data_IF_720833571147
#
_entry.id   IF_720833571147
#
_cell.length_a   1.000
_cell.length_b   1.000
_cell.length_c   1.000
_cell.angle_alpha   90.00
_cell.angle_beta   90.00
_cell.angle_gamma   90.00
#
_symmetry.space_group_name_H-M   'P 1'
#
loop_
_entity.id
_entity.type
_entity.pdbx_description
1 polymer ?
#
# COMPACT_ATOMS: atom_id res chain seq x y z
N UNK A 1 -27.67 -32.08 -28.59
CA UNK A 1 -26.68 -32.95 -29.73
C UNK A 1 -26.06 -31.83 -31.00
N UNK A 2 -25.35 -31.20 -32.01
CA UNK A 2 -23.88 -31.17 -31.33
C UNK A 2 -23.54 -29.92 -31.32
N UNK A 3 -22.91 -29.09 -30.50
CA UNK A 3 -21.54 -28.59 -30.17
C UNK A 3 -21.03 -28.37 -31.67
N UNK A 4 -20.88 -26.95 -31.57
CA UNK A 4 -19.45 -25.92 -32.25
C UNK A 4 -18.73 -25.32 -31.58
N UNK A 5 -18.36 -25.63 -30.51
CA UNK A 5 -17.01 -24.63 -29.66
C UNK A 5 -16.14 -24.67 -30.41
N UNK A 6 -15.46 -23.46 -31.38
CA UNK A 6 -14.14 -23.31 -31.20
C UNK A 6 -13.71 -21.43 -31.18
N UNK A 7 -13.21 -21.00 -30.07
CA UNK A 7 -11.98 -20.55 -30.28
C UNK A 7 -12.04 -18.84 -30.39
N UNK A 8 -12.79 -18.20 -29.93
CA UNK A 8 -12.14 -16.47 -30.07
C UNK A 8 -12.64 -15.83 -28.81
N UNK A 9 -12.88 -16.27 -27.40
CA UNK A 9 -12.99 -15.32 -26.31
C UNK A 9 -12.19 -16.07 -25.27
N UNK A 10 -11.37 -16.51 -25.31
CA UNK A 10 -10.30 -17.51 -24.15
C UNK A 10 -9.47 -16.79 -23.07
N UNK A 11 -8.95 -15.25 -22.88
CA UNK A 11 -7.99 -14.89 -21.77
C UNK A 11 -8.44 -12.95 -21.59
N UNK A 12 -9.25 -12.58 -21.68
CA UNK A 12 -9.84 -11.11 -20.84
C UNK A 12 -11.07 -11.43 -19.83
N UNK A 13 -11.19 -12.14 -19.48
CA UNK A 13 -12.41 -12.52 -18.69
C UNK A 13 -12.33 -13.44 -17.55
N UNK A 14 -10.81 -14.31 -17.58
CA UNK A 14 -10.70 -14.94 -16.45
C UNK A 14 -10.52 -15.00 -14.94
N UNK A 15 -9.72 -13.34 -15.46
CA UNK A 15 -8.68 -13.10 -14.23
C UNK A 15 -9.65 -12.40 -12.98
N UNK A 16 -11.21 -11.90 -13.80
CA UNK A 16 -11.99 -10.94 -12.47
C UNK A 16 -12.70 -11.55 -11.75
N UNK A 17 -13.14 -13.17 -11.42
CA UNK A 17 -14.27 -13.66 -11.17
C UNK A 17 -13.34 -15.01 -10.22
N UNK A 18 -11.49 -15.36 -10.51
CA UNK A 18 -11.10 -16.54 -9.51
C UNK A 18 -10.62 -15.96 -7.93
N UNK A 19 -11.19 -16.88 -7.59
CA UNK A 19 -10.87 -16.72 -5.59
C UNK A 19 -9.02 -16.83 -5.66
N UNK A 20 -8.58 -17.37 -6.55
CA UNK A 20 -6.67 -17.58 -6.86
C UNK A 20 -6.43 -16.27 -7.92
N UNK A 21 -7.27 -15.29 -7.96
CA UNK A 21 -6.61 -14.39 -8.86
C UNK A 21 -5.95 -13.87 -7.91
N UNK A 22 -4.93 -12.75 -8.20
CA UNK A 22 -4.03 -11.86 -7.65
C UNK A 22 -4.06 -10.12 -8.44
N UNK A 23 -3.99 -9.15 -7.65
CA UNK A 23 -4.22 -7.90 -7.94
C UNK A 23 -3.52 -6.85 -7.49
N UNK A 24 -3.27 -6.12 -7.66
CA UNK A 24 -2.19 -5.25 -6.81
C UNK A 24 -2.94 -4.01 -5.80
N UNK A 25 -2.98 -3.89 -4.43
CA UNK A 25 -3.66 -3.53 -3.14
C UNK A 25 -2.66 -2.64 -2.91
N UNK A 26 -3.47 -1.18 -2.60
CA UNK A 26 -2.45 -0.43 -1.75
C UNK A 26 -3.53 0.24 -0.70
N UNK A 27 -3.21 0.02 0.54
CA UNK A 27 -4.36 0.71 1.88
C UNK A 27 -4.09 2.31 1.91
N UNK A 28 -5.11 3.18 2.56
CA UNK A 28 -5.00 4.04 3.34
C UNK A 28 -5.73 4.28 4.55
N UNK A 29 -5.29 6.34 4.55
CA UNK A 29 -5.92 6.77 6.43
C UNK A 29 -5.03 5.96 7.46
N UNK A 30 -3.80 5.00 7.12
CA UNK A 30 -2.95 5.37 7.94
C UNK A 30 -2.01 6.78 8.44
N UNK A 31 -1.65 6.95 9.48
CA UNK A 31 -0.76 8.45 9.69
C UNK A 31 0.68 8.25 8.54
N UNK A 32 1.29 7.19 8.98
CA UNK A 32 2.75 6.91 8.10
C UNK A 32 1.90 7.43 6.20
N UNK A 33 0.83 7.12 5.95
CA UNK A 33 0.46 7.18 4.59
C UNK A 33 0.04 8.72 3.95
N UNK A 34 -0.08 9.72 5.08
CA UNK A 34 -0.41 10.98 4.37
C UNK A 34 0.24 11.37 3.36
N UNK A 35 1.73 11.63 3.10
CA UNK A 35 2.59 11.57 1.96
C UNK A 35 2.68 10.69 0.78
N UNK A 36 2.58 9.48 1.15
CA UNK A 36 2.81 8.18 0.33
C UNK A 36 2.39 8.74 -0.92
N UNK A 37 3.40 8.63 -2.30
CA UNK A 37 2.55 8.39 -3.65
C UNK A 37 3.51 6.64 -4.07
N UNK A 38 2.21 5.89 -3.89
CA UNK A 38 2.90 4.70 -4.56
C UNK A 38 2.71 4.59 -5.95
N UNK A 39 3.64 4.20 -6.64
CA UNK A 39 3.57 4.28 -8.56
C UNK A 39 4.12 3.34 -8.35
N UNK A 40 3.43 2.73 -9.68
CA UNK A 40 4.26 1.43 -10.74
C UNK A 40 4.20 1.80 -12.55
N UNK A 41 5.08 1.87 -12.60
CA UNK A 41 5.77 2.22 -14.13
C UNK A 41 6.04 1.22 -14.98
N UNK A 42 5.80 1.75 -16.53
CA UNK A 42 5.73 0.95 -17.43
C UNK A 42 7.47 0.33 -18.08
N UNK A 43 7.68 -0.45 -18.46
CA UNK A 43 8.79 -0.27 -19.78
C UNK A 43 8.75 0.71 -20.38
N UNK A 44 10.21 1.36 -20.91
CA UNK A 44 10.31 2.20 -21.67
C UNK A 44 9.25 2.28 -22.81
N UNK A 45 8.55 2.80 -23.41
CA UNK A 45 7.76 3.19 -24.62
C UNK A 45 8.66 4.23 -25.62
N UNK A 46 8.63 4.28 -26.66
CA UNK A 46 9.44 4.43 -27.99
C UNK A 46 8.56 6.05 -28.35
N UNK A 47 8.91 6.98 -28.25
CA UNK A 47 7.98 8.30 -28.24
C UNK A 47 7.99 8.59 -29.87
N UNK A 48 7.97 8.18 -30.85
CA UNK A 48 7.45 7.56 -31.61
C UNK A 48 5.93 6.77 -31.93
N UNK A 49 5.79 6.19 -30.97
CA UNK A 49 4.66 5.84 -30.55
C UNK A 49 3.76 6.43 -30.87
N UNK A 50 2.40 6.31 -31.92
CA UNK A 50 1.37 7.13 -32.06
C UNK A 50 -0.09 6.21 -32.23
N UNK A 51 -1.18 6.43 -31.08
CA UNK A 51 -2.21 5.89 -30.60
C UNK A 51 -2.36 5.18 -29.62
N UNK A 52 -1.07 4.91 -28.93
CA UNK A 52 0.00 3.82 -27.82
C UNK A 52 -1.62 4.57 -26.83
N UNK A 53 -2.04 3.43 -25.95
CA UNK A 53 -3.34 3.31 -24.85
C UNK A 53 -2.69 2.49 -23.83
N UNK A 54 -2.88 2.87 -22.69
CA UNK A 54 -2.87 2.01 -21.24
C UNK A 54 -4.68 2.36 -20.91
N UNK A 55 -4.41 0.83 -20.50
CA UNK A 55 -5.77 -0.16 -19.94
C UNK A 55 -5.70 -0.97 -18.79
N UNK A 56 -6.34 -0.55 -17.78
CA UNK A 56 -6.21 -1.05 -16.42
C UNK A 56 -7.67 -1.38 -15.97
N UNK A 57 -7.54 -1.99 -14.76
CA UNK A 57 -9.09 -2.39 -14.05
C UNK A 57 -8.71 -1.57 -12.42
N UNK A 58 -9.42 -1.09 -11.91
CA UNK A 58 -9.29 -0.30 -10.81
C UNK A 58 -10.69 -0.61 -10.18
N UNK A 59 -10.53 0.02 -8.71
CA UNK A 59 -11.56 -0.44 -7.67
C UNK A 59 -11.10 0.06 -6.30
N UNK A 60 -12.11 0.90 -5.82
CA UNK A 60 -11.60 1.59 -4.28
C UNK A 60 -12.86 0.79 -3.31
N UNK A 61 -12.18 0.72 -1.96
CA UNK A 61 -13.14 0.15 -0.99
C UNK A 61 -12.48 1.46 0.21
N UNK A 62 -14.01 1.60 0.75
CA UNK A 62 -14.10 2.40 1.94
C UNK A 62 -13.80 4.15 2.32
N UNK A 63 -12.81 3.86 0.56
CA UNK A 63 -12.39 5.48 0.83
C UNK A 63 -11.84 6.03 -0.79
N UNK A 64 -12.90 7.48 -1.16
CA UNK A 64 -12.28 7.78 -2.18
C UNK A 64 -10.80 8.34 -2.68
N UNK A 65 -9.92 7.10 -3.15
CA UNK A 65 -8.92 6.87 -3.76
C UNK A 65 -8.89 7.42 -5.08
N UNK A 66 -8.05 7.53 -6.12
CA UNK A 66 -8.04 7.61 -7.22
C UNK A 66 -6.68 6.91 -7.83
N UNK A 67 -6.69 7.00 -9.29
CA UNK A 67 -5.72 6.35 -10.16
C UNK A 67 -5.10 7.77 -11.02
N UNK A 68 -4.05 8.20 -11.04
CA UNK A 68 -3.70 9.21 -11.78
C UNK A 68 -2.53 8.53 -12.56
N UNK A 69 -2.40 8.93 -13.88
CA UNK A 69 -1.75 8.64 -15.00
C UNK A 69 -0.70 9.93 -15.26
N UNK A 70 0.81 9.22 -15.16
CA UNK A 70 1.41 10.37 -15.59
C UNK A 70 2.51 9.85 -16.91
N UNK A 71 3.05 10.43 -17.63
CA UNK A 71 4.33 10.50 -18.39
C UNK A 71 5.42 10.61 -17.94
N UNK A 72 6.27 10.06 -17.95
CA UNK A 72 8.00 10.09 -16.89
C UNK A 72 8.93 9.84 -17.96
N UNK A 73 9.80 11.00 -18.76
CA UNK A 73 10.71 11.22 -19.13
C UNK A 73 12.56 11.36 -18.66
N UNK A 74 12.36 11.32 -17.25
CA UNK A 74 13.42 11.53 -16.85
C UNK A 74 13.34 10.36 -15.23
N UNK A 75 14.29 10.44 -14.85
CA UNK A 75 14.59 9.92 -13.17
C UNK A 75 14.45 11.28 -12.13
N UNK A 76 14.65 12.26 -12.99
CA UNK A 76 14.15 13.45 -11.57
C UNK A 76 13.04 13.92 -11.53
N UNK A 77 12.62 13.56 -10.05
CA UNK A 77 11.06 14.28 -9.71
C UNK A 77 11.08 15.60 -8.67
N UNK A 78 10.33 16.36 -9.31
CA UNK A 78 9.03 16.29 -10.09
C UNK A 78 9.29 16.57 -11.54
N UNK A 79 10.36 17.14 -11.90
CA UNK A 79 10.83 17.79 -13.77
C UNK A 79 10.33 16.88 -14.82
N UNK A 80 10.71 15.59 -13.96
CA UNK A 80 10.49 14.59 -15.67
C UNK A 80 8.93 14.34 -15.81
N UNK A 81 8.06 14.04 -14.55
CA UNK A 81 6.81 13.69 -14.73
C UNK A 81 5.43 14.73 -15.69
N UNK A 82 5.06 14.29 -16.67
CA UNK A 82 4.00 14.73 -17.28
C UNK A 82 2.67 14.36 -16.75
N UNK A 83 1.93 14.80 -15.86
CA UNK A 83 -0.09 14.34 -15.44
C UNK A 83 -0.56 14.50 -16.62
N UNK A 84 -1.34 13.61 -16.65
CA UNK A 84 -2.41 13.19 -17.91
C UNK A 84 -3.30 13.29 -17.27
N UNK A 85 -4.38 12.11 -16.83
CA UNK A 85 -5.18 11.75 -16.07
C UNK A 85 -5.31 11.70 -14.96
N UNK A 86 -6.50 11.66 -14.25
CA UNK A 86 -7.06 11.41 -12.71
C UNK A 86 -8.26 10.20 -13.09
N UNK A 87 -8.24 8.88 -12.75
CA UNK A 87 -9.33 8.15 -12.65
C UNK A 87 -10.05 7.85 -11.00
N UNK A 88 -11.25 8.50 -10.40
CA UNK A 88 -11.99 8.57 -9.68
C UNK A 88 -13.45 7.87 -9.79
N UNK A 89 -13.57 7.14 -9.03
CA UNK A 89 -15.41 6.66 -8.76
C UNK A 89 -15.46 6.64 -7.56
N UNK A 90 -17.70 7.14 -7.70
CA UNK A 90 -18.24 7.18 -6.49
C UNK A 90 -18.48 6.07 -6.32
N UNK A 91 -18.50 4.77 -6.79
CA UNK A 91 -18.88 3.33 -6.97
C UNK A 91 -17.84 2.73 -6.05
N UNK A 92 -17.79 2.46 -4.75
CA UNK A 92 -16.76 1.10 -4.66
C UNK A 92 -17.21 -0.32 -4.61
N UNK A 93 -16.29 -0.85 -4.79
CA UNK A 93 -16.47 -2.56 -4.15
C UNK A 93 -16.34 -2.78 -5.69
N UNK A 94 -16.78 -2.45 -6.54
CA UNK A 94 -16.46 -3.36 -7.94
C UNK A 94 -15.24 -2.57 -8.93
N UNK A 95 -14.98 -3.75 -10.24
CA UNK A 95 -14.02 -3.15 -10.47
C UNK A 95 -14.30 -2.45 -11.99
N UNK A 96 -14.03 -1.20 -12.03
CA UNK A 96 -13.81 -0.37 -13.07
C UNK A 96 -13.14 -0.46 -13.91
N UNK A 97 -12.95 -0.33 -15.46
CA UNK A 97 -12.25 -0.42 -16.52
C UNK A 97 -12.04 0.91 -16.68
N UNK A 98 -10.78 1.63 -17.07
CA UNK A 98 -9.83 2.77 -17.59
C UNK A 98 -9.01 2.23 -18.27
N UNK A 99 -8.77 3.61 -19.28
CA UNK A 99 -7.90 3.48 -20.39
C UNK A 99 -7.48 4.99 -20.76
N UNK A 100 -6.48 5.40 -21.11
CA UNK A 100 -6.24 6.73 -21.54
C UNK A 100 -5.10 6.54 -22.50
N UNK A 101 -5.23 6.99 -24.05
CA UNK A 101 -4.09 7.06 -24.65
C UNK A 101 -3.45 8.40 -24.88
N UNK A 102 -2.40 8.27 -25.00
CA UNK A 102 -1.27 8.62 -24.65
C UNK A 102 -0.88 10.13 -25.61
N UNK A 103 -0.87 11.31 -25.65
CA UNK A 103 -0.54 11.98 -26.64
C UNK A 103 0.75 12.56 -26.86
N UNK A 104 1.11 12.33 -27.91
CA UNK A 104 3.10 12.23 -27.77
C UNK A 104 3.44 13.36 -28.65
N UNK A 105 3.48 14.80 -27.95
CA UNK A 105 3.75 15.83 -29.02
C UNK A 105 5.46 15.84 -29.30
N UNK A 106 6.12 15.83 -27.95
CA UNK A 106 7.59 15.72 -28.03
C UNK A 106 8.78 15.04 -28.46
N UNK A 107 7.82 13.65 -29.02
CA UNK A 107 8.84 12.25 -29.60
C UNK A 107 10.01 12.06 -28.56
N UNK A 108 10.01 12.04 -27.43
CA UNK A 108 11.00 11.62 -26.40
C UNK A 108 10.33 10.08 -26.08
N UNK A 109 11.12 9.34 -25.68
CA UNK A 109 11.19 8.41 -24.82
C UNK A 109 11.00 8.06 -23.46
N UNK A 110 9.47 7.57 -23.55
CA UNK A 110 8.64 7.85 -22.33
C UNK A 110 8.19 6.43 -20.69
N UNK A 111 7.99 6.72 -20.19
CA UNK A 111 7.24 5.50 -19.15
C UNK A 111 6.10 6.29 -18.81
N UNK A 112 4.78 5.31 -18.81
CA UNK A 112 3.66 5.34 -18.00
C UNK A 112 3.77 4.89 -16.73
N UNK A 113 3.31 5.87 -15.52
CA UNK A 113 3.25 5.79 -14.41
C UNK A 113 1.72 6.04 -13.69
N UNK A 114 1.50 5.08 -13.11
CA UNK A 114 0.21 5.03 -12.53
C UNK A 114 0.43 4.94 -10.73
N UNK A 115 0.03 6.22 -10.39
CA UNK A 115 0.29 6.66 -9.07
C UNK A 115 -1.45 6.72 -8.04
N UNK A 116 -1.24 6.38 -7.26
CA UNK A 116 -2.16 6.09 -6.31
C UNK A 116 -2.40 7.51 -5.79
N UNK A 117 -3.12 7.94 -5.92
CA UNK A 117 -4.00 9.09 -5.15
C UNK A 117 -4.68 8.77 -4.09
N UNK A 118 -4.07 9.06 -2.37
CA UNK A 118 -4.72 8.15 -1.37
C UNK A 118 -5.49 9.09 -0.52
N UNK A 119 -6.63 8.54 0.01
CA UNK A 119 -7.52 9.58 0.56
C UNK A 119 -6.74 9.78 1.97
N UNK A 120 -7.12 10.30 3.03
CA UNK A 120 -6.95 10.50 4.68
C UNK A 120 -7.73 9.52 5.17
N UNK A 121 -8.97 8.92 4.37
CA UNK A 121 -9.67 7.42 5.05
C UNK A 121 -9.25 6.24 4.89
N UNK A 122 -9.75 5.50 5.68
CA UNK A 122 -9.55 4.32 5.82
C UNK A 122 -9.88 3.54 4.65
N UNK A 123 -9.21 2.79 4.16
CA UNK A 123 -9.75 2.20 2.81
C UNK A 123 -8.96 1.60 2.00
N UNK A 124 -8.86 1.24 0.34
CA UNK A 124 -7.88 0.78 -0.35
C UNK A 124 -8.02 0.92 -1.98
N UNK A 125 -6.54 1.07 -2.44
CA UNK A 125 -7.18 1.26 -4.04
C UNK A 125 -6.44 0.14 -4.70
N UNK A 126 -7.52 -0.51 -5.48
CA UNK A 126 -6.84 -2.08 -6.40
C UNK A 126 -6.68 -1.51 -7.26
N UNK A 127 -5.62 -2.48 -8.28
CA UNK A 127 -5.76 -2.18 -9.89
C UNK A 127 -4.84 -3.89 -10.17
N UNK A 128 -5.32 -3.91 -11.28
CA UNK A 128 -5.53 -5.55 -11.92
C UNK A 128 -5.37 -5.16 -13.61
N UNK A 129 -5.21 -6.23 -14.36
CA UNK A 129 -4.81 -6.25 -15.49
C UNK A 129 -4.35 -4.84 -16.31
N UNK A 130 -3.61 -4.34 -15.82
CA UNK A 130 -2.43 -3.86 -17.12
C UNK A 130 -2.01 -3.78 -17.83
N UNK A 131 -2.48 -3.37 -19.23
CA UNK A 131 -2.07 -3.83 -20.57
C UNK A 131 -2.08 -2.35 -21.14
N UNK A 132 -1.12 -2.79 -22.48
CA UNK A 132 -0.68 -1.78 -23.14
C UNK A 132 -0.91 -2.11 -24.38
N UNK A 133 -1.59 -1.23 -25.29
CA UNK A 133 -1.99 -1.64 -26.69
C UNK A 133 -0.92 -1.72 -27.69
N UNK A 134 -0.70 -2.63 -28.82
CA UNK A 134 0.47 -2.74 -29.55
C UNK A 134 0.49 -1.87 -30.16
N UNK A 135 0.14 -0.91 -30.47
CA UNK A 135 0.68 0.66 -30.84
C UNK A 135 1.51 1.44 -29.85
N UNK A 136 1.87 0.88 -28.57
CA UNK A 136 3.08 1.51 -27.66
C UNK A 136 3.71 0.40 -27.90
N UNK A 137 5.00 0.85 -29.12
CA UNK A 137 6.23 -0.05 -29.34
C UNK A 137 7.24 0.75 -28.13
N UNK A 138 7.34 -0.84 -27.61
CA UNK A 138 8.28 -0.56 -26.20
C UNK A 138 9.91 -0.86 -27.41
N UNK A 139 10.48 0.31 -26.33
CA UNK A 139 12.01 0.45 -26.26
C UNK A 139 12.82 -0.15 -25.32
N UNK A 140 12.76 -1.59 -25.08
CA UNK A 140 13.21 -2.21 -24.08
C UNK A 140 14.61 -2.05 -23.82
N UNK A 141 15.60 -1.60 -24.74
CA UNK A 141 16.81 -1.57 -24.68
C UNK A 141 17.59 -0.11 -24.32
N UNK A 142 16.61 0.77 -24.54
CA UNK A 142 16.78 2.61 -24.26
C UNK A 142 16.18 2.53 -22.91
N UNK A 143 17.10 3.01 -21.56
CA UNK A 143 16.64 4.08 -20.56
C UNK A 143 16.04 5.56 -20.58
N UNK A 144 15.15 5.42 -19.95
CA UNK A 144 15.36 6.95 -19.65
C UNK A 144 15.95 8.34 -19.30
N UNK A 145 16.50 8.99 -19.48
CA UNK A 145 17.56 9.57 -18.75
C UNK A 145 17.35 10.06 -17.60
N UNK A 146 19.21 9.81 -17.14
CA UNK A 146 18.68 9.92 -15.21
C UNK A 146 19.09 8.40 -14.44
N UNK A 147 19.24 8.36 -13.28
CA UNK A 147 19.49 7.18 -12.89
C UNK A 147 18.64 7.10 -11.57
N UNK A 148 18.15 5.22 -11.44
CA UNK A 148 16.98 5.15 -10.19
C UNK A 148 17.91 5.26 -9.24
N UNK A 149 16.72 6.26 -8.24
CA UNK A 149 17.05 6.58 -6.85
C UNK A 149 17.51 4.80 -6.90
N UNK A 150 18.45 4.64 -5.94
CA UNK A 150 19.08 3.21 -4.79
C UNK A 150 17.64 2.74 -4.11
N UNK A 151 16.69 1.81 -4.22
CA UNK A 151 16.24 1.22 -3.08
C UNK A 151 16.59 2.08 -1.71
N UNK A 152 15.79 2.50 -1.29
CA UNK A 152 16.14 2.84 0.33
C UNK A 152 16.40 1.28 0.69
N UNK A 153 18.16 1.36 1.67
CA UNK A 153 17.84 0.07 2.14
C UNK A 153 17.17 -1.02 3.08
N UNK A 154 16.25 -1.62 2.30
CA UNK A 154 15.40 -2.68 2.81
C UNK A 154 15.61 -2.82 4.67
N UNK A 155 15.44 -2.36 5.28
CA UNK A 155 14.96 -2.57 7.00
C UNK A 155 14.72 -4.04 6.74
N UNK A 156 15.90 -5.31 6.76
CA UNK A 156 15.86 -6.51 6.92
C UNK A 156 14.16 -6.71 7.30
N UNK A 157 13.57 -6.27 8.18
CA UNK A 157 12.47 -6.79 8.40
C UNK A 157 11.01 -6.13 8.32
N UNK A 158 11.30 -5.39 6.85
CA UNK A 158 10.46 -5.07 6.04
C UNK A 158 8.81 -6.13 5.90
N UNK A 159 9.21 -7.35 6.42
CA UNK A 159 7.54 -7.82 5.99
C UNK A 159 6.49 -7.64 6.76
N UNK A 160 5.71 -7.53 6.17
CA UNK A 160 4.38 -6.83 7.14
C UNK A 160 4.33 -7.07 9.10
N UNK A 161 4.53 -6.02 9.47
CA UNK A 161 4.29 -5.93 10.95
C UNK A 161 5.75 -6.70 11.69
N UNK A 162 6.44 -7.05 11.02
CA UNK A 162 8.31 -6.97 11.94
C UNK A 162 9.00 -5.76 12.44
N UNK A 163 9.55 -6.10 13.53
CA UNK A 163 9.98 -5.12 14.51
C UNK A 163 11.79 -5.81 14.89
N UNK A 164 12.58 -4.69 14.55
CA UNK A 164 14.24 -4.88 14.50
C UNK A 164 14.44 -5.25 15.85
N UNK A 165 15.50 -6.47 15.85
CA UNK A 165 15.79 -6.37 17.39
C UNK A 165 17.45 -5.56 17.34
N UNK A 166 18.10 -5.81 18.20
CA UNK A 166 19.05 -4.96 18.08
C UNK A 166 20.33 -5.47 17.57
N UNK A 167 20.47 -6.86 17.40
CA UNK A 167 21.05 -8.02 16.71
C UNK A 167 21.05 -7.74 15.06
N UNK A 168 20.05 -6.77 14.52
CA UNK A 168 19.51 -7.01 13.47
C UNK A 168 18.16 -8.54 13.22
N UNK A 169 18.11 -9.34 13.69
CA UNK A 169 17.25 -10.29 13.80
C UNK A 169 15.84 -9.46 13.64
N UNK A 170 14.59 -9.95 13.40
CA UNK A 170 13.67 -9.80 13.17
C UNK A 170 12.24 -10.65 14.41
N UNK A 171 11.73 -9.72 14.79
CA UNK A 171 10.20 -10.50 15.47
C UNK A 171 9.42 -9.49 14.95
N UNK A 172 7.88 -10.22 15.28
CA UNK A 172 6.90 -10.45 15.27
C UNK A 172 6.11 -9.03 15.78
N UNK A 173 5.13 -8.55 15.96
CA UNK A 173 4.63 -7.50 16.96
C UNK A 173 3.74 -8.79 18.30
N UNK A 174 3.31 -9.69 17.71
CA UNK A 174 3.18 -11.38 18.58
C UNK A 174 3.96 -11.70 19.60
N UNK A 175 5.37 -11.44 18.83
CA UNK A 175 6.45 -11.51 19.71
C UNK A 175 6.80 -10.50 20.82
N UNK A 176 6.95 -9.37 20.81
CA UNK A 176 7.09 -8.36 21.85
C UNK A 176 6.30 -9.06 23.23
N UNK A 177 7.35 -8.77 24.33
CA UNK A 177 6.57 -8.77 25.63
C UNK A 177 6.06 -9.85 25.72
N UNK A 178 6.17 -10.87 25.27
CA UNK A 178 5.96 -12.21 25.29
C UNK A 178 6.42 -13.53 26.30
N UNK A 179 7.41 -12.87 27.28
CA UNK A 179 8.41 -13.28 27.83
C UNK A 179 8.63 -14.48 27.36
N UNK A 180 9.13 -14.22 25.82
CA UNK A 180 10.37 -15.48 25.06
C UNK A 180 11.32 -14.65 24.47
N UNK A 181 12.53 -14.83 24.49
CA UNK A 181 13.65 -14.32 23.67
C UNK A 181 13.50 -14.66 22.32
N UNK A 182 12.78 -14.34 21.37
CA UNK A 182 12.62 -14.44 19.98
C UNK A 182 13.73 -13.78 19.08
N UNK A 183 14.32 -12.70 19.99
CA UNK A 183 15.64 -11.88 19.33
C UNK A 183 16.50 -12.57 19.38
N UNK A 184 16.77 -13.35 20.17
CA UNK A 184 18.25 -14.18 20.45
C UNK A 184 19.26 -13.28 21.45
N UNK A 185 18.54 -11.46 21.70
CA UNK A 185 19.20 -10.77 22.29
C UNK A 185 18.58 -10.12 23.54
N UNK A 186 17.20 -10.23 23.58
CA UNK A 186 16.29 -9.84 24.64
C UNK A 186 15.60 -8.72 23.97
N UNK A 187 15.71 -8.03 23.11
CA UNK A 187 15.35 -6.63 22.57
C UNK A 187 13.91 -6.46 22.68
N UNK A 188 13.27 -7.63 22.07
CA UNK A 188 11.52 -7.61 21.96
C UNK A 188 11.17 -7.83 23.72
N UNK A 189 11.93 -8.23 24.66
CA UNK A 189 11.74 -8.18 25.81
C UNK A 189 12.11 -7.26 26.65
N UNK A 190 12.91 -6.29 26.18
CA UNK A 190 13.31 -5.38 26.86
C UNK A 190 12.38 -4.10 27.80
N UNK A 191 11.49 -3.71 27.19
CA UNK A 191 10.62 -2.48 27.69
C UNK A 191 9.51 -3.23 28.31
N UNK A 192 9.46 -4.65 28.50
CA UNK A 192 8.37 -5.58 29.04
C UNK A 192 8.18 -5.41 30.76
N UNK A 193 7.29 -4.23 31.33
CA UNK A 193 7.29 -4.34 32.70
C UNK A 193 6.38 -5.80 33.81
N UNK A 194 6.74 -6.70 34.25
CA UNK A 194 6.27 -7.06 35.18
C UNK A 194 5.67 -6.71 36.54
N UNK A 195 5.40 -5.52 36.13
CA UNK A 195 4.89 -4.65 37.51
C UNK A 195 4.37 -3.01 36.78
N UNK A 196 3.13 -2.86 36.59
CA UNK A 196 2.76 -1.64 35.75
C UNK A 196 1.73 -1.37 36.64
N UNK A 197 1.57 0.00 36.51
CA UNK A 197 0.41 0.82 37.37
C UNK A 197 -0.30 1.44 36.24
N UNK A 198 0.26 1.26 34.72
CA UNK A 198 -0.20 2.38 34.02
C UNK A 198 0.06 3.85 33.90
N UNK A 199 0.50 4.54 34.89
CA UNK A 199 0.57 5.89 35.58
C UNK A 199 1.68 6.22 34.24
N UNK A 200 2.71 5.61 34.03
CA UNK A 200 3.80 6.36 33.05
C UNK A 200 3.50 5.16 31.47
N UNK A 201 2.35 5.18 31.29
CA UNK A 201 1.88 4.83 29.86
C UNK A 201 2.16 3.02 29.73
N UNK A 202 2.60 2.15 29.20
CA UNK A 202 2.26 1.05 29.26
C UNK A 202 2.72 -0.28 29.54
N UNK A 203 4.14 0.24 29.80
CA UNK A 203 5.10 0.05 30.48
C UNK A 203 5.61 -1.47 29.98
N UNK A 204 5.60 -1.33 28.09
CA UNK A 204 5.90 -2.37 27.34
C UNK A 204 4.51 -3.36 26.46
N UNK A 205 3.72 -3.25 27.13
CA UNK A 205 2.71 -3.83 27.24
C UNK A 205 1.85 -3.03 25.68
N UNK A 206 1.70 -3.99 24.76
CA UNK A 206 0.56 -3.49 23.51
C UNK A 206 -0.52 -3.91 23.13
N UNK A 207 -0.87 -3.66 22.33
CA UNK A 207 -2.15 -4.02 21.58
C UNK A 207 -1.82 -4.87 20.07
N UNK A 208 -1.80 -6.36 19.81
CA UNK A 208 -1.52 -6.78 18.80
C UNK A 208 -2.14 -5.95 17.69
N UNK A 209 -1.54 -5.48 16.33
CA UNK A 209 -2.20 -4.84 15.44
C UNK A 209 -3.67 -5.77 14.87
N UNK A 210 -3.29 -6.84 14.70
CA UNK A 210 -4.32 -7.98 14.40
C UNK A 210 -5.81 -7.58 14.49
N UNK A 211 -5.94 -7.13 16.08
CA UNK A 211 -7.55 -7.11 16.93
C UNK A 211 -8.12 -5.37 16.61
N UNK A 212 -9.19 -5.88 16.30
CA UNK A 212 -10.05 -4.50 16.37
C UNK A 212 -10.50 -3.77 17.58
N UNK A 213 -10.37 -4.57 18.35
CA UNK A 213 -10.70 -4.20 19.99
C UNK A 213 -8.95 -3.71 20.66
N UNK A 214 -9.32 -2.80 21.16
CA UNK A 214 -7.69 -2.06 21.68
C UNK A 214 -7.94 -1.79 23.34
N UNK A 215 -6.77 -2.13 24.28
CA UNK A 215 -6.70 -1.78 25.36
C UNK A 215 -6.35 -0.57 25.58
N UNK A 216 -6.91 0.61 25.96
CA UNK A 216 -6.57 2.03 25.92
C UNK A 216 -6.10 2.58 27.76
N UNK A 217 -4.92 2.98 27.94
CA UNK A 217 -4.90 3.56 29.17
C UNK A 217 -6.15 4.58 29.30
N UNK A 218 -6.99 4.24 30.38
CA UNK A 218 -8.12 5.32 30.50
C UNK A 218 -7.96 5.86 31.93
N UNK A 219 -8.25 7.27 32.23
CA UNK A 219 -8.46 7.79 33.49
C UNK A 219 -10.03 7.42 33.89
N UNK A 220 -10.20 6.88 35.26
CA UNK A 220 -11.71 7.06 35.91
C UNK A 220 -12.80 8.31 35.48
N UNK A 221 -12.27 9.23 35.26
CA UNK A 221 -13.10 11.26 34.74
C UNK A 221 -13.38 10.63 33.24
N UNK A 222 -12.79 9.70 32.50
CA UNK A 222 -12.94 10.12 31.00
C UNK A 222 -13.84 8.58 30.23
N UNK A 223 -14.32 8.08 30.61
CA UNK A 223 -14.56 6.47 30.23
C UNK A 223 -16.59 6.46 29.91
N UNK A 224 -16.95 6.33 28.86
CA UNK A 224 -18.12 6.96 28.62
C UNK A 224 -19.78 5.83 29.19
N UNK A 225 -19.14 5.18 30.15
CA UNK A 225 -20.21 3.97 30.59
C UNK A 225 -20.22 3.70 31.73
N UNK A 226 -19.77 4.19 32.88
CA UNK A 226 -19.94 4.18 34.19
C UNK A 226 -18.76 4.83 35.11
N UNK A 227 -19.31 4.99 36.28
CA UNK A 227 -18.23 5.87 37.36
C UNK A 227 -17.69 4.70 37.85
N UNK A 228 -16.35 4.51 37.13
CA UNK A 228 -15.02 3.84 37.76
C UNK A 228 -14.47 5.53 38.13
N UNK A 229 -15.08 5.96 39.32
CA UNK A 229 -14.24 7.54 40.00
C UNK A 229 -13.43 7.37 40.32
N UNK A 230 -12.59 6.02 40.58
CA UNK A 230 -11.19 6.26 41.21
C UNK A 230 -10.34 4.76 40.42
N UNK A 231 -9.67 5.34 40.36
CA UNK A 231 -8.27 4.08 39.74
C UNK A 231 -7.65 3.88 41.22
N UNK A 232 -7.50 1.79 41.25
CA UNK A 232 -7.15 1.42 42.46
C UNK A 232 -6.01 1.57 42.74
N UNK A 233 -4.72 2.22 42.25
CA UNK A 233 -3.70 1.69 41.81
C UNK A 233 -2.93 3.59 42.06
N UNK A 234 -3.30 4.35 41.61
CA UNK A 234 -3.17 5.54 41.43
C UNK A 234 -3.11 6.42 42.91
N UNK A 235 -2.24 6.32 43.65
CA UNK A 235 -1.92 7.44 44.64
C UNK A 235 -2.52 6.98 46.13
N UNK A 236 -2.40 5.76 46.34
CA UNK A 236 -1.63 4.95 47.88
C UNK A 236 -2.71 3.89 47.78
N UNK A 237 -2.21 2.86 48.79
CA UNK A 237 -2.50 1.43 48.70
C UNK A 237 -3.01 0.43 48.10
N UNK A 238 -2.16 -0.40 48.15
CA UNK A 238 -2.92 -2.22 48.12
C UNK A 238 -3.62 -2.57 48.97
#
# INVERSE_FOLDING_TARGET
MVLFIRKLFDKVLTTLISILGKFLNVQSGGYHLKDAKPKVRSPTIDGTSQDCTVRFYFNTIYAENSVRVYKRYNYTYPKGYEFLKEFTTDVTGYWHRAEHTIANANKNDYQIVLEAGLSNKHGSLNLDDISLTPACHLATDREIPGKPTVPPTIDECYEEGKLTCKNGNCYSHLQRCNFIDDCGDNTDEKDCGTSCDFENGTCGWYNPDMYRGKWVVATGKNYYWSKLDKDHTYGNSS
#
